data_IF_360699614542
#
_entry.id   IF_360699614542
#
_cell.length_a   1.000
_cell.length_b   1.000
_cell.length_c   1.000
_cell.angle_alpha   90.00
_cell.angle_beta   90.00
_cell.angle_gamma   90.00
#
_symmetry.space_group_name_H-M   'P 1'
#
loop_
_entity.id
_entity.type
_entity.pdbx_description
1 polymer ?
#
# COMPACT_ATOMS: atom_id res chain seq x y z
N UNK A 1 -21.93 -17.54 -31.50
CA UNK A 1 -20.95 -17.29 -30.33
C UNK A 1 -19.67 -18.09 -30.95
N UNK A 2 -18.61 -17.39 -31.16
CA UNK A 2 -17.21 -17.78 -31.81
C UNK A 2 -16.68 -18.62 -30.71
N UNK A 3 -16.60 -19.92 -30.88
CA UNK A 3 -15.74 -20.76 -29.73
C UNK A 3 -14.43 -20.84 -30.24
N UNK A 4 -13.34 -19.79 -29.63
CA UNK A 4 -12.11 -20.00 -29.74
C UNK A 4 -11.61 -21.19 -29.26
N UNK A 5 -10.62 -21.68 -29.94
CA UNK A 5 -9.75 -22.91 -29.44
C UNK A 5 -9.04 -22.40 -27.94
N UNK A 6 -8.96 -23.42 -27.46
CA UNK A 6 -7.97 -22.98 -26.15
C UNK A 6 -6.60 -22.25 -26.10
N UNK A 7 -5.96 -22.63 -27.33
CA UNK A 7 -4.66 -22.14 -28.13
C UNK A 7 -4.59 -20.76 -28.21
N UNK A 8 -5.82 -20.37 -29.05
CA UNK A 8 -6.22 -18.79 -29.03
C UNK A 8 -6.69 -18.44 -27.90
N UNK A 9 -7.10 -18.74 -26.99
CA UNK A 9 -7.49 -18.08 -25.65
C UNK A 9 -6.54 -17.59 -25.16
N UNK A 10 -5.50 -18.57 -24.98
CA UNK A 10 -3.93 -18.68 -24.27
C UNK A 10 -3.39 -17.53 -24.72
N UNK A 11 -3.20 -17.58 -26.11
CA UNK A 11 -2.63 -16.43 -26.64
C UNK A 11 -2.94 -14.89 -26.69
N UNK A 12 -4.41 -14.73 -26.41
CA UNK A 12 -4.97 -13.69 -26.02
C UNK A 12 -4.80 -12.87 -24.63
N UNK A 13 -4.93 -14.20 -23.45
CA UNK A 13 -4.63 -13.91 -22.24
C UNK A 13 -2.71 -13.27 -22.17
N UNK A 14 -1.79 -13.68 -22.83
CA UNK A 14 -1.24 -13.53 -22.40
C UNK A 14 -0.58 -12.29 -23.24
N UNK A 15 -0.78 -11.82 -24.17
CA UNK A 15 -0.85 -10.31 -25.01
C UNK A 15 -1.43 -9.56 -24.11
N UNK A 16 -2.59 -9.98 -23.72
CA UNK A 16 -3.31 -8.82 -22.11
C UNK A 16 -2.44 -9.12 -20.96
N UNK A 17 -1.67 -10.16 -20.68
CA UNK A 17 -1.27 -9.79 -19.30
C UNK A 17 0.35 -8.61 -19.69
N UNK A 18 0.72 -9.19 -20.69
CA UNK A 18 2.09 -8.26 -21.38
C UNK A 18 1.53 -6.89 -21.18
N UNK A 19 0.52 -6.25 -22.13
CA UNK A 19 0.25 -5.26 -21.99
C UNK A 19 -0.10 -4.40 -20.64
N UNK A 20 -0.60 -5.36 -19.67
CA UNK A 20 -1.39 -4.80 -18.33
C UNK A 20 0.11 -4.71 -17.37
N UNK A 21 1.39 -5.68 -17.92
CA UNK A 21 2.48 -5.44 -16.97
C UNK A 21 3.04 -4.62 -17.42
N UNK A 22 3.25 -3.58 -18.63
CA UNK A 22 3.72 -2.73 -18.84
C UNK A 22 3.04 -1.09 -18.53
N UNK A 23 1.53 -1.36 -18.36
CA UNK A 23 0.89 -0.07 -18.00
C UNK A 23 1.36 -0.04 -16.43
N UNK A 24 1.63 -0.92 -15.55
CA UNK A 24 1.82 -1.01 -14.00
C UNK A 24 3.31 -0.90 -14.10
N UNK A 25 4.23 -1.21 -15.10
CA UNK A 25 5.48 -0.33 -14.83
C UNK A 25 5.97 1.15 -15.18
N UNK A 26 4.51 1.46 -16.05
CA UNK A 26 4.29 3.12 -16.03
C UNK A 26 3.84 4.10 -15.00
N UNK A 27 2.83 3.06 -13.96
CA UNK A 27 2.43 4.22 -13.32
C UNK A 27 2.00 2.56 -11.78
N UNK A 28 3.05 2.72 -11.39
CA UNK A 28 3.11 1.68 -10.18
C UNK A 28 1.86 2.35 -9.13
N UNK A 29 1.12 1.64 -8.47
CA UNK A 29 0.35 1.91 -7.23
C UNK A 29 1.09 2.52 -6.23
N UNK A 30 2.18 2.68 -6.14
CA UNK A 30 3.58 3.08 -4.95
C UNK A 30 4.87 2.99 -5.77
N UNK A 31 5.53 4.22 -5.62
CA UNK A 31 6.75 4.53 -6.13
C UNK A 31 7.64 4.42 -4.73
N UNK A 32 9.57 4.12 -5.16
CA UNK A 32 9.97 3.94 -3.79
C UNK A 32 10.25 5.10 -2.65
N UNK A 33 9.88 6.46 -3.56
CA UNK A 33 10.10 7.91 -2.42
C UNK A 33 8.78 7.49 -1.93
N UNK A 34 7.61 7.49 -2.40
CA UNK A 34 6.11 7.26 -1.19
C UNK A 34 6.72 6.53 -0.50
N UNK A 35 7.17 4.82 -0.80
CA UNK A 35 7.39 4.28 0.61
C UNK A 35 8.14 4.68 1.19
N UNK A 36 9.43 5.07 1.03
CA UNK A 36 10.59 5.88 1.81
C UNK A 36 9.56 7.01 2.80
N UNK A 37 8.84 7.57 2.11
CA UNK A 37 8.20 9.00 3.22
C UNK A 37 7.33 8.08 4.34
N UNK A 38 6.79 7.29 3.16
CA UNK A 38 5.68 6.48 4.42
C UNK A 38 6.14 6.14 5.64
N UNK A 39 7.39 5.23 5.63
CA UNK A 39 8.31 4.74 6.43
C UNK A 39 8.65 5.56 7.49
N UNK A 40 9.42 6.56 7.18
CA UNK A 40 9.92 7.77 7.82
C UNK A 40 8.87 8.06 9.00
N UNK A 41 7.61 8.70 7.94
CA UNK A 41 6.46 9.08 9.28
C UNK A 41 6.24 8.12 10.35
N UNK A 42 6.17 7.02 10.06
CA UNK A 42 5.90 5.65 10.74
C UNK A 42 6.54 5.55 12.04
N UNK A 43 7.82 5.91 11.56
CA UNK A 43 9.44 4.99 12.78
C UNK A 43 9.65 6.32 13.24
N UNK A 44 9.80 7.82 12.39
CA UNK A 44 10.54 8.93 13.11
C UNK A 44 9.76 9.43 13.30
N UNK A 45 8.41 9.98 12.87
CA UNK A 45 7.73 10.66 12.67
C UNK A 45 6.84 10.65 13.83
N UNK A 46 6.78 9.15 14.50
CA UNK A 46 5.49 8.99 15.63
C UNK A 46 4.55 9.17 14.80
N UNK A 47 3.88 9.10 13.02
CA UNK A 47 2.97 9.16 12.36
C UNK A 47 1.84 7.54 13.12
N UNK A 48 0.44 7.83 13.79
CA UNK A 48 -0.33 7.03 13.59
C UNK A 48 -0.08 6.22 15.37
N UNK A 49 0.91 7.12 16.09
CA UNK A 49 1.20 6.82 17.47
C UNK A 49 0.69 7.97 18.57
N UNK A 50 0.77 7.68 19.84
CA UNK A 50 0.55 8.97 20.28
C UNK A 50 2.00 8.74 21.60
N UNK A 51 2.28 10.11 21.73
CA UNK A 51 3.09 10.00 23.27
C UNK A 51 2.61 9.83 24.34
N UNK A 52 3.72 9.15 25.55
CA UNK A 52 2.86 9.18 27.19
C UNK A 52 1.95 10.59 27.22
N UNK A 53 2.88 11.74 27.23
CA UNK A 53 2.17 12.91 27.46
C UNK A 53 0.60 12.92 26.52
N UNK A 54 0.51 12.40 25.60
CA UNK A 54 -0.81 12.38 24.52
C UNK A 54 -1.58 11.52 25.02
N UNK A 55 -1.24 10.20 25.49
CA UNK A 55 -2.04 9.64 25.87
C UNK A 55 -2.74 9.84 27.78
N UNK A 56 -1.67 10.49 28.40
CA UNK A 56 -2.06 11.29 29.53
C UNK A 56 -3.27 12.11 29.70
N UNK A 57 -3.53 13.03 28.50
CA UNK A 57 -4.06 13.95 27.98
C UNK A 57 -5.85 13.13 28.15
N UNK A 58 -5.66 12.13 27.45
CA UNK A 58 -7.20 10.93 27.54
C UNK A 58 -7.54 10.16 28.84
N UNK A 59 -6.44 10.42 29.40
CA UNK A 59 -6.96 9.55 30.87
C UNK A 59 -7.29 10.01 31.89
N UNK A 60 -7.98 9.74 33.02
CA UNK A 60 -8.36 10.21 33.59
C UNK A 60 -7.53 10.21 34.71
N UNK A 61 -7.15 11.38 36.31
CA UNK A 61 -6.08 11.15 36.99
C UNK A 61 -5.35 10.35 37.69
N UNK A 62 -6.26 8.79 37.99
CA UNK A 62 -6.23 7.96 38.51
C UNK A 62 -4.75 6.93 37.60
N UNK A 63 -5.16 6.86 36.26
CA UNK A 63 -4.84 5.81 35.27
C UNK A 63 -3.14 6.93 34.55
N UNK A 64 -3.56 7.77 35.13
CA UNK A 64 -2.14 8.83 34.18
C UNK A 64 -0.61 7.79 34.95
N UNK A 65 0.15 7.76 33.94
CA UNK A 65 1.31 7.36 34.03
C UNK A 65 2.48 8.24 35.26
N UNK A 66 3.06 7.90 36.29
CA UNK A 66 3.48 8.80 37.37
C UNK A 66 5.15 9.27 37.39
#
# INVERSE_FOLDING_TARGET
>A
MQTKSIEEILKERDALMIELSAIYIGAPSTNYKAYSMAQKALKELEDMTFSDEEIDKFLPTELKRK
#
